data_IF_888354009141
#
_entry.id   IF_888354009141
#
_cell.length_a   1.000
_cell.length_b   1.000
_cell.length_c   1.000
_cell.angle_alpha   90.00
_cell.angle_beta   90.00
_cell.angle_gamma   90.00
#
_symmetry.space_group_name_H-M   'P 1'
#
loop_
_entity.id
_entity.type
_entity.pdbx_description
1 polymer ?
#
# COMPACT_ATOMS: atom_id res chain seq x y z
N UNK A 1 3.69 -3.56 -15.37
CA UNK A 1 4.26 -4.53 -13.92
C UNK A 1 3.16 -3.79 -12.91
N UNK A 2 2.35 -3.91 -12.07
CA UNK A 2 2.14 -2.72 -11.77
C UNK A 2 2.00 -4.23 -10.37
N UNK A 3 3.20 -4.31 -9.36
CA UNK A 3 4.12 -4.92 -8.42
C UNK A 3 3.52 -5.13 -7.29
N UNK A 4 2.57 -3.85 -6.85
CA UNK A 4 2.03 -3.99 -5.62
C UNK A 4 0.85 -2.69 -5.87
N UNK A 5 -0.30 -2.93 -5.55
CA UNK A 5 -1.53 -2.37 -5.62
C UNK A 5 -1.59 -2.11 -3.41
N UNK A 6 -0.98 -0.91 -2.90
CA UNK A 6 -1.43 -0.84 -1.26
C UNK A 6 -2.70 -0.14 -1.28
N UNK A 7 -3.90 -1.22 -0.73
CA UNK A 7 -5.06 -0.76 -0.57
C UNK A 7 -5.08 -1.23 0.95
N UNK A 8 -5.17 -0.14 1.75
CA UNK A 8 -5.54 -0.60 3.09
C UNK A 8 -6.93 -1.34 3.24
N UNK A 9 -7.56 -2.48 3.76
CA UNK A 9 -8.94 -2.68 3.80
C UNK A 9 -9.86 -2.05 4.38
N UNK A 10 -9.07 -1.22 5.24
CA UNK A 10 -9.91 -0.25 5.93
C UNK A 10 -10.43 1.46 4.70
N UNK A 11 -9.49 1.83 3.94
CA UNK A 11 -9.77 2.51 2.78
C UNK A 11 -10.76 2.01 1.64
N UNK A 12 -10.37 1.07 1.33
CA UNK A 12 -11.86 0.03 0.85
C UNK A 12 -13.43 -0.30 1.30
N UNK A 13 -12.97 -0.41 2.78
CA UNK A 13 -14.59 -0.41 4.00
C UNK A 13 -15.45 1.02 3.40
N UNK A 14 -13.77 2.29 3.87
CA UNK A 14 -14.49 3.54 3.51
C UNK A 14 -14.80 4.13 1.98
N UNK A 15 -14.49 3.06 1.09
CA UNK A 15 -15.45 3.63 -0.19
C UNK A 15 -16.46 4.21 -0.93
N UNK A 16 -17.46 2.68 0.23
CA UNK A 16 -18.82 3.80 -0.14
C UNK A 16 -19.03 4.85 0.68
N UNK A 17 -18.82 5.65 1.46
CA UNK A 17 -18.92 6.89 2.46
C UNK A 17 -18.61 8.14 1.26
N UNK A 18 -17.02 7.45 0.51
CA UNK A 18 -16.58 8.86 -0.63
C UNK A 18 -17.49 8.74 -1.76
N UNK A 19 -17.66 7.81 -2.48
CA UNK A 19 -19.52 8.05 -3.25
C UNK A 19 -20.30 8.32 -2.49
N UNK A 20 -21.02 7.99 -1.48
CA UNK A 20 -22.27 9.01 -0.79
C UNK A 20 -22.23 10.39 -0.69
N UNK A 21 -20.56 10.93 -0.24
CA UNK A 21 -20.26 12.05 -0.05
C UNK A 21 -20.06 12.46 -0.94
N UNK A 22 -19.52 12.57 -1.97
CA UNK A 22 -19.31 12.64 -3.53
C UNK A 22 -20.82 13.25 -3.85
N UNK A 23 -21.86 12.35 -4.18
CA UNK A 23 -23.45 12.57 -4.30
C UNK A 23 -23.56 13.43 -3.64
N UNK A 24 -23.39 13.26 -2.70
CA UNK A 24 -24.23 15.13 -1.78
C UNK A 24 -23.64 16.15 -2.48
N UNK A 25 -22.26 16.05 -3.07
CA UNK A 25 -21.71 17.74 -2.84
C UNK A 25 -21.80 17.78 -4.56
N UNK A 26 -22.79 16.88 -5.01
CA UNK A 26 -23.13 16.88 -6.29
C UNK A 26 -24.30 17.44 -6.43
N UNK A 27 -24.93 17.20 -5.25
CA UNK A 27 -26.74 17.51 -5.28
C UNK A 27 -26.63 19.03 -4.39
N UNK A 28 -26.08 19.16 -3.56
CA UNK A 28 -26.16 19.80 -2.96
C UNK A 28 -25.07 21.42 -3.05
N UNK A 29 -23.63 21.08 -3.75
CA UNK A 29 -23.14 22.50 -4.00
C UNK A 29 -22.84 22.16 -5.26
N UNK A 30 -23.16 21.23 -6.35
CA UNK A 30 -23.08 21.51 -7.57
C UNK A 30 -21.64 20.91 -8.35
N UNK A 31 -20.76 20.02 -7.18
CA UNK A 31 -19.41 20.27 -7.58
C UNK A 31 -19.26 18.73 -8.46
N UNK A 32 -18.16 19.05 -9.23
CA UNK A 32 -18.21 17.86 -10.92
C UNK A 32 -17.49 17.05 -9.64
N UNK A 33 -17.51 15.58 -10.01
CA UNK A 33 -16.33 14.74 -9.23
C UNK A 33 -15.28 15.19 -9.03
N UNK A 34 -14.62 15.34 -9.87
CA UNK A 34 -13.07 16.00 -10.36
C UNK A 34 -13.08 17.27 -9.24
N UNK A 35 -13.94 18.14 -9.09
CA UNK A 35 -13.97 18.81 -8.37
C UNK A 35 -14.29 18.94 -6.99
N UNK A 36 -15.14 17.41 -6.84
CA UNK A 36 -14.91 16.97 -5.06
C UNK A 36 -13.53 16.61 -5.12
N UNK A 37 -12.69 15.71 -5.95
CA UNK A 37 -11.76 14.95 -5.44
C UNK A 37 -10.50 16.45 -5.41
N UNK A 38 -10.37 17.25 -5.70
CA UNK A 38 -10.31 18.32 -5.64
C UNK A 38 -9.83 19.13 -4.38
N UNK A 39 -11.03 19.56 -3.62
CA UNK A 39 -11.16 19.93 -2.99
C UNK A 39 -11.32 19.06 -1.37
N UNK A 40 -11.29 17.65 -1.58
CA UNK A 40 -11.10 16.68 -0.69
C UNK A 40 -9.56 16.64 -0.36
N UNK A 41 -9.08 16.18 -1.51
CA UNK A 41 -7.66 15.60 -1.48
C UNK A 41 -6.51 16.30 -2.66
N UNK A 42 -7.12 17.52 -2.96
CA UNK A 42 -6.20 18.55 -4.00
C UNK A 42 -5.89 19.61 -3.40
N UNK A 43 -5.56 20.77 -4.04
CA UNK A 43 -4.76 22.08 -3.68
C UNK A 43 -6.09 23.20 -2.84
N UNK A 44 -7.11 22.35 -3.15
CA UNK A 44 -8.24 23.19 -2.42
C UNK A 44 -8.55 22.94 -1.55
N UNK A 45 -8.32 21.51 -0.60
CA UNK A 45 -8.56 20.99 0.50
C UNK A 45 -8.17 22.18 1.42
N UNK A 46 -7.43 23.04 2.06
CA UNK A 46 -7.74 23.80 3.66
C UNK A 46 -8.73 24.69 2.86
N UNK A 47 -9.01 25.32 1.86
CA UNK A 47 -10.09 26.38 1.97
C UNK A 47 -11.33 25.42 1.53
N UNK A 48 -11.64 24.61 1.25
CA UNK A 48 -12.67 23.67 1.72
C UNK A 48 -12.92 23.53 2.85
N UNK A 49 -11.97 23.08 3.94
CA UNK A 49 -11.95 22.44 5.08
C UNK A 49 -12.45 23.96 5.87
N UNK A 50 -11.77 25.33 5.73
CA UNK A 50 -12.39 26.49 5.93
C UNK A 50 -13.81 26.95 6.00
N UNK A 51 -14.35 26.88 4.92
CA UNK A 51 -15.32 27.20 4.26
C UNK A 51 -16.62 26.03 5.24
N UNK A 52 -16.62 25.12 5.55
CA UNK A 52 -17.06 23.87 5.60
C UNK A 52 -16.67 23.24 6.75
N UNK A 53 -16.38 23.99 8.22
CA UNK A 53 -16.09 23.06 9.10
C UNK A 53 -17.05 22.37 10.09
N UNK A 54 -18.53 22.13 9.52
CA UNK A 54 -19.55 21.73 9.98
C UNK A 54 -19.44 20.59 9.59
N UNK A 55 -18.44 19.90 8.59
CA UNK A 55 -18.67 19.01 7.80
C UNK A 55 -17.62 18.06 8.11
N UNK A 56 -16.48 18.34 8.93
CA UNK A 56 -15.14 17.92 9.51
C UNK A 56 -15.24 16.37 9.81
N UNK A 57 -16.37 16.02 11.04
CA UNK A 57 -16.40 14.97 11.11
C UNK A 57 -16.61 13.91 9.85
N UNK A 58 -17.56 14.32 9.14
CA UNK A 58 -17.83 13.37 7.70
C UNK A 58 -16.46 13.07 7.13
N UNK A 59 -15.73 14.40 6.68
CA UNK A 59 -14.16 13.98 6.42
C UNK A 59 -13.54 13.31 6.90
N UNK A 60 -13.51 13.02 8.19
CA UNK A 60 -12.50 11.76 8.87
C UNK A 60 -13.15 10.72 8.18
N UNK A 61 -14.19 10.60 7.64
CA UNK A 61 -14.76 9.11 7.38
C UNK A 61 -14.35 8.90 5.89
N UNK A 62 -13.58 9.82 5.13
CA UNK A 62 -13.49 9.52 3.63
C UNK A 62 -12.16 8.93 3.86
N UNK A 63 -11.99 7.69 3.05
CA UNK A 63 -10.41 7.30 2.40
C UNK A 63 -9.48 8.06 2.27
N UNK A 64 -8.04 7.03 2.68
CA UNK A 64 -6.70 7.79 3.03
C UNK A 64 -6.80 9.23 3.56
N UNK A 65 -7.38 9.21 4.42
CA UNK A 65 -7.11 10.54 5.50
C UNK A 65 -5.90 10.73 6.32
N UNK A 66 -6.08 8.76 7.01
CA UNK A 66 -5.19 9.00 8.08
C UNK A 66 -3.64 9.18 7.65
N UNK A 67 -2.59 9.61 8.46
CA UNK A 67 -1.22 9.78 8.05
C UNK A 67 -0.57 8.43 8.38
N UNK A 68 -1.28 7.08 8.61
CA UNK A 68 -0.57 6.06 8.74
C UNK A 68 0.35 5.81 7.17
N UNK A 69 1.67 5.93 7.79
CA UNK A 69 3.20 4.77 7.36
C UNK A 69 2.34 3.57 7.28
N UNK A 70 1.57 3.20 6.85
CA UNK A 70 1.19 1.90 6.91
C UNK A 70 2.42 0.98 6.27
N UNK A 71 3.19 0.41 6.76
CA UNK A 71 4.24 -0.59 6.78
C UNK A 71 3.54 -1.91 6.51
N UNK A 72 2.46 -1.53 5.66
CA UNK A 72 1.59 -3.06 5.75
C UNK A 72 1.92 -4.12 4.73
N UNK A 73 2.73 -5.07 4.90
CA UNK A 73 3.26 -5.90 3.67
C UNK A 73 1.56 -6.81 3.57
N UNK A 74 0.52 -6.17 2.72
CA UNK A 74 -0.72 -7.43 3.09
C UNK A 74 -0.14 -8.15 2.20
N UNK A 75 0.13 -9.19 2.41
CA UNK A 75 0.54 -10.91 1.73
C UNK A 75 -0.76 -11.35 1.29
N UNK A 76 -1.79 -10.46 0.73
CA UNK A 76 -2.93 -11.13 0.50
C UNK A 76 -3.08 -12.85 -0.24
N UNK A 77 -2.93 -13.70 0.89
CA UNK A 77 -2.89 -15.34 0.16
C UNK A 77 -4.93 -15.27 -0.51
N UNK A 78 -5.01 -15.88 -2.02
CA UNK A 78 -6.31 -16.17 -2.38
C UNK A 78 -5.82 -17.39 -3.41
N UNK A 79 -6.75 -18.33 -2.89
CA UNK A 79 -7.24 -19.82 -2.93
C UNK A 79 -7.41 -19.77 -4.99
N UNK A 80 -6.78 -19.60 -5.87
CA UNK A 80 -7.25 -19.79 -7.12
C UNK A 80 -7.94 -21.01 -7.64
N UNK A 81 -8.48 -21.45 -7.46
CA UNK A 81 -9.27 -22.59 -7.76
C UNK A 81 -8.95 -22.91 -9.10
N UNK A 82 -8.12 -22.27 -10.04
CA UNK A 82 -7.27 -23.01 -11.38
C UNK A 82 -7.34 -24.70 -11.36
N UNK A 83 -8.08 -24.81 -12.46
CA UNK A 83 -7.78 -26.36 -12.74
C UNK A 83 -6.08 -26.23 -14.05
N UNK A 84 -5.09 -26.99 -12.45
CA UNK A 84 -3.58 -26.70 -13.59
C UNK A 84 -3.87 -27.80 -13.88
N UNK A 85 -3.53 -28.23 -15.11
CA UNK A 85 -2.57 -28.99 -15.91
C UNK A 85 -1.15 -29.13 -15.09
N UNK A 86 -1.22 -30.58 -14.75
CA UNK A 86 0.14 -30.77 -14.33
C UNK A 86 1.19 -31.53 -15.94
N UNK A 87 2.08 -30.98 -16.05
CA UNK A 87 3.10 -31.25 -16.78
C UNK A 87 3.45 -32.80 -16.41
N UNK A 88 3.51 -33.68 -17.49
CA UNK A 88 3.88 -34.93 -16.67
C UNK A 88 5.48 -35.07 -16.71
N UNK A 89 5.92 -35.99 -15.35
CA UNK A 89 6.89 -35.29 -14.45
C UNK A 89 7.84 -35.65 -15.93
N UNK A 90 9.13 -34.68 -16.05
CA UNK A 90 9.60 -35.50 -16.69
C UNK A 90 10.85 -35.84 -15.85
N UNK A 91 11.87 -37.15 -16.46
CA UNK A 91 12.94 -37.38 -15.52
C UNK A 91 13.83 -36.77 -14.97
N UNK A 92 14.26 -37.03 -13.74
CA UNK A 92 15.39 -35.88 -13.13
C UNK A 92 16.45 -36.36 -14.04
N UNK A 93 17.22 -34.91 -14.12
CA UNK A 93 18.54 -35.36 -15.00
C UNK A 93 19.28 -35.00 -13.73
N UNK A 94 19.94 -35.96 -13.76
CA UNK A 94 21.28 -35.60 -12.06
C UNK A 94 22.24 -34.63 -12.55
N UNK A 95 22.35 -33.30 -11.81
CA UNK A 95 23.56 -32.26 -12.38
C UNK A 95 24.11 -32.80 -11.56
N UNK A 96 25.59 -33.07 -11.83
CA UNK A 96 27.01 -33.13 -10.97
C UNK A 96 27.57 -32.06 -10.26
N UNK A 97 27.44 -32.20 -9.09
CA UNK A 97 27.62 -30.89 -8.07
C UNK A 97 28.87 -30.42 -8.53
N UNK A 98 29.42 -29.59 -9.01
CA UNK A 98 30.85 -29.48 -9.18
C UNK A 98 31.49 -28.41 -8.08
N UNK A 99 30.71 -27.89 -7.01
CA UNK A 99 31.22 -27.36 -5.59
C UNK A 99 31.05 -27.94 -4.45
N UNK A 100 31.39 -27.52 -3.72
CA UNK A 100 31.47 -28.07 -2.03
C UNK A 100 31.61 -27.00 -1.27
N UNK A 101 30.68 -27.16 -0.19
CA UNK A 101 30.06 -26.03 1.06
C UNK A 101 31.83 -26.09 2.23
N UNK A 102 32.03 -25.36 2.23
CA UNK A 102 33.47 -24.30 2.96
C UNK A 102 32.63 -24.04 3.88
N UNK A 103 32.73 -24.71 5.42
CA UNK A 103 32.88 -23.91 6.83
C UNK A 103 32.66 -22.38 6.39
N UNK A 104 31.97 -22.17 7.21
CA UNK A 104 32.58 -20.15 7.02
C UNK A 104 32.83 -19.74 8.33
N UNK A 105 33.79 -19.33 7.70
CA UNK A 105 34.72 -18.08 9.05
C UNK A 105 33.81 -16.87 9.02
N UNK A 106 33.90 -16.95 10.53
CA UNK A 106 33.59 -15.15 11.23
C UNK A 106 34.79 -14.82 11.74
N UNK A 107 35.07 -13.63 10.96
CA UNK A 107 35.54 -12.75 12.47
C UNK A 107 35.03 -12.54 13.69
N UNK A 108 35.23 -12.54 14.54
CA UNK A 108 34.65 -12.50 15.79
C UNK A 108 34.86 -11.11 16.22
N UNK A 109 35.90 -10.59 15.42
CA UNK A 109 36.32 -8.74 15.49
C UNK A 109 35.87 -7.82 14.62
N UNK A 110 34.85 -7.19 15.26
CA UNK A 110 33.92 -6.32 14.16
C UNK A 110 34.93 -5.15 13.74
N UNK A 111 35.02 -5.13 12.42
CA UNK A 111 35.78 -3.95 11.99
C UNK A 111 35.32 -2.69 11.90
N UNK A 112 36.01 -1.58 12.83
CA UNK A 112 35.78 -0.80 12.94
C UNK A 112 35.20 0.60 11.98
N UNK A 113 35.37 0.07 10.57
CA UNK A 113 34.74 0.74 9.34
C UNK A 113 33.17 1.05 9.15
N UNK A 114 32.16 -0.04 9.61
CA UNK A 114 30.94 0.19 9.69
C UNK A 114 30.40 0.37 10.81
N UNK A 115 30.73 1.23 11.32
CA UNK A 115 30.02 2.57 12.81
C UNK A 115 29.26 3.69 12.24
N UNK A 116 28.13 3.89 12.22
CA UNK A 116 27.48 5.10 11.99
C UNK A 116 28.36 6.08 12.31
N UNK A 117 28.43 7.70 11.76
CA UNK A 117 29.13 8.41 11.84
C UNK A 117 28.41 8.86 13.63
N UNK A 118 29.63 8.58 14.59
CA UNK A 118 29.10 9.35 15.89
C UNK A 118 28.18 11.22 16.16
N UNK A 119 28.69 11.80 15.00
CA UNK A 119 28.01 13.32 15.22
C UNK A 119 27.93 13.81 13.75
N UNK A 120 26.87 14.08 13.65
CA UNK A 120 26.09 14.98 12.41
C UNK A 120 26.79 16.26 12.47
#
# INVERSE_FOLDING_TARGET
>A
MVQSFNADMDNVLRFSNFLEHARFHADSHGDSFFGFIEKHYGGQKELHFQEHIEEHEKHEKLPFKEHHHSCLQMAVSFVLNTAVEMPLIEPFLEIPLNFYYKEPISLFEKSSVFQPPKQA
#
